data_IF_691560127048
#
_entry.id   IF_691560127048
#
_cell.length_a   1.000
_cell.length_b   1.000
_cell.length_c   1.000
_cell.angle_alpha   90.00
_cell.angle_beta   90.00
_cell.angle_gamma   90.00
#
_symmetry.space_group_name_H-M   'P 1'
#
loop_
_entity.id
_entity.type
_entity.pdbx_description
1 polymer ?
#
# COMPACT_ATOMS: atom_id res chain seq x y z
N UNK A 1 -20.08 -18.53 19.89
CA UNK A 1 -19.64 -17.79 19.88
C UNK A 1 -19.61 -15.98 19.31
N UNK A 2 -20.01 -14.83 19.97
CA UNK A 2 -21.00 -13.71 19.49
C UNK A 2 -19.99 -13.61 18.34
N UNK A 3 -20.85 -12.64 17.21
CA UNK A 3 -20.12 -12.46 16.08
C UNK A 3 -18.84 -10.88 16.64
N UNK A 4 -19.40 -10.62 17.55
CA UNK A 4 -18.38 -9.09 18.03
C UNK A 4 -17.06 -9.88 18.64
N UNK A 5 -16.62 -10.90 19.42
CA UNK A 5 -15.41 -11.86 19.68
C UNK A 5 -15.00 -12.22 18.65
N UNK A 6 -15.34 -12.82 17.36
CA UNK A 6 -14.87 -13.22 16.34
C UNK A 6 -13.74 -11.94 15.86
N UNK A 7 -14.44 -10.68 15.63
CA UNK A 7 -14.02 -9.66 15.06
C UNK A 7 -13.27 -9.20 15.51
N UNK A 8 -13.21 -8.82 16.95
CA UNK A 8 -11.91 -8.06 18.10
C UNK A 8 -11.10 -9.14 17.83
N UNK A 9 -11.18 -10.37 18.38
CA UNK A 9 -10.07 -11.22 17.65
C UNK A 9 -9.07 -11.61 16.62
N UNK A 10 -9.97 -11.19 15.54
CA UNK A 10 -9.47 -11.31 14.33
C UNK A 10 -8.64 -10.01 14.34
N UNK A 11 -8.93 -8.97 14.74
CA UNK A 11 -8.50 -7.41 14.84
C UNK A 11 -6.88 -7.49 15.84
N UNK A 12 -6.65 -8.27 16.98
CA UNK A 12 -5.91 -8.89 17.46
C UNK A 12 -4.77 -9.67 17.11
N UNK A 13 -5.21 -10.30 16.35
CA UNK A 13 -4.06 -11.25 15.82
C UNK A 13 -3.48 -10.76 14.24
N UNK A 14 -4.41 -9.43 13.84
CA UNK A 14 -4.09 -8.76 12.43
C UNK A 14 -2.73 -7.75 12.93
N UNK A 15 -3.06 -7.13 14.07
CA UNK A 15 -2.36 -6.55 14.91
C UNK A 15 -0.87 -7.02 15.52
N UNK A 16 -1.18 -8.19 15.76
CA UNK A 16 0.19 -8.62 16.39
C UNK A 16 1.18 -9.28 15.08
N UNK A 17 0.63 -9.66 14.23
CA UNK A 17 1.12 -9.85 12.89
C UNK A 17 1.81 -8.61 11.79
N UNK A 18 1.11 -7.74 12.00
CA UNK A 18 1.96 -6.23 11.56
C UNK A 18 2.77 -6.30 12.43
N UNK A 19 3.02 -5.81 13.87
CA UNK A 19 3.69 -5.76 14.76
C UNK A 19 4.96 -6.54 15.16
N UNK A 20 4.73 -7.90 14.59
CA UNK A 20 5.73 -8.60 14.59
C UNK A 20 6.82 -8.62 13.02
N UNK A 21 5.70 -8.62 11.94
CA UNK A 21 6.36 -8.15 11.00
C UNK A 21 7.57 -7.07 10.90
N UNK A 22 6.96 -5.78 11.40
CA UNK A 22 7.63 -4.54 11.76
C UNK A 22 8.89 -4.74 13.04
N UNK A 23 9.11 -5.41 13.57
CA UNK A 23 9.85 -5.11 14.81
C UNK A 23 10.84 -6.05 14.77
N UNK A 24 10.57 -7.67 14.28
CA UNK A 24 11.56 -8.91 14.26
C UNK A 24 12.51 -8.71 13.40
N UNK A 25 12.26 -8.97 11.74
CA UNK A 25 13.12 -9.48 10.98
C UNK A 25 12.94 -8.37 9.93
N UNK A 26 13.66 -7.37 8.90
CA UNK A 26 13.88 -7.50 7.23
C UNK A 26 13.06 -7.94 6.34
N UNK A 27 13.23 -9.51 6.57
CA UNK A 27 12.66 -10.38 5.30
C UNK A 27 11.02 -10.27 5.96
N UNK A 28 10.37 -10.84 7.07
CA UNK A 28 9.20 -10.58 7.65
C UNK A 28 8.46 -9.09 7.44
N UNK A 29 8.97 -8.08 7.47
CA UNK A 29 8.76 -6.69 6.87
C UNK A 29 8.14 -6.57 5.38
N UNK A 30 9.57 -7.37 4.68
CA UNK A 30 9.41 -7.17 3.27
C UNK A 30 8.08 -8.10 2.89
N UNK A 31 8.10 -9.48 3.03
CA UNK A 31 7.12 -10.19 2.76
C UNK A 31 5.78 -9.81 3.49
N UNK A 32 5.45 -9.04 4.65
CA UNK A 32 4.14 -8.59 4.77
C UNK A 32 3.85 -7.44 3.72
N UNK A 33 4.53 -6.73 3.73
CA UNK A 33 4.51 -5.40 2.96
C UNK A 33 3.74 -5.81 1.41
N UNK A 34 4.57 -6.98 1.21
CA UNK A 34 3.87 -7.62 -0.84
C UNK A 34 3.13 -7.90 -0.48
N UNK A 35 2.45 -8.72 0.44
CA UNK A 35 1.52 -9.12 0.64
C UNK A 35 0.04 -8.10 0.78
N UNK A 36 0.17 -7.27 1.87
CA UNK A 36 -0.51 -6.07 1.52
C UNK A 36 -0.50 -5.79 0.53
N UNK A 37 0.66 -5.24 -0.36
CA UNK A 37 0.33 -4.40 -1.91
C UNK A 37 -0.33 -4.94 -3.05
N UNK A 38 0.07 -6.39 -2.55
CA UNK A 38 -0.73 -7.34 -3.46
C UNK A 38 -2.36 -7.68 -3.46
N UNK A 39 -2.66 -7.54 -2.42
CA UNK A 39 -4.33 -7.60 -1.93
C UNK A 39 -5.00 -6.21 -2.18
N UNK A 40 -3.91 -5.05 -2.01
CA UNK A 40 -4.73 -4.07 -1.92
C UNK A 40 -4.89 -3.43 -2.88
N UNK A 41 -3.84 -3.43 -4.22
CA UNK A 41 -3.57 -3.74 -5.14
C UNK A 41 -4.63 -4.30 -6.43
N UNK A 42 -4.96 -5.97 -6.09
CA UNK A 42 -6.10 -6.31 -6.86
C UNK A 42 -7.61 -5.83 -6.35
N UNK A 43 -7.69 -6.05 -4.66
CA UNK A 43 -9.29 -5.32 -4.69
C UNK A 43 -9.11 -3.86 -5.54
N UNK A 44 -8.69 -3.21 -5.21
CA UNK A 44 -9.00 -2.08 -6.05
C UNK A 44 -9.01 -1.95 -7.31
N UNK A 45 -8.27 -2.66 -8.08
CA UNK A 45 -8.51 -2.84 -9.43
C UNK A 45 -9.59 -4.07 -9.82
N UNK A 46 -10.36 -4.50 -8.55
CA UNK A 46 -11.46 -5.28 -9.04
C UNK A 46 -12.71 -4.70 -9.00
N UNK A 47 -12.55 -3.53 -8.10
CA UNK A 47 -13.42 -2.62 -7.28
C UNK A 47 -13.41 -1.67 -9.00
N UNK A 48 -12.57 -0.98 -9.32
CA UNK A 48 -12.51 -0.23 -10.18
C UNK A 48 -12.77 -0.98 -11.44
N UNK A 49 -12.29 -1.62 -12.33
CA UNK A 49 -12.28 -2.46 -13.42
C UNK A 49 -13.34 -3.72 -13.64
N UNK A 50 -13.56 -4.24 -12.62
CA UNK A 50 -13.90 -5.73 -12.59
C UNK A 50 -13.05 -6.75 -13.32
N UNK A 51 -13.88 -7.90 -14.07
CA UNK A 51 -13.35 -8.36 -14.68
C UNK A 51 -13.00 -8.22 -15.76
N UNK A 52 -12.29 -6.79 -16.22
CA UNK A 52 -12.45 -6.28 -17.55
C UNK A 52 -10.75 -6.25 -17.12
N UNK A 53 -9.77 -6.48 -18.52
CA UNK A 53 -8.36 -6.72 -18.69
C UNK A 53 -7.35 -7.17 -17.35
N UNK A 54 -7.68 -8.03 -17.36
CA UNK A 54 -7.10 -9.31 -16.59
C UNK A 54 -5.35 -8.99 -16.58
N UNK A 55 -5.19 -9.31 -18.15
CA UNK A 55 -3.48 -9.20 -18.13
C UNK A 55 -3.01 -7.48 -17.93
N UNK A 56 -3.58 -6.46 -18.18
CA UNK A 56 -3.14 -5.69 -17.51
C UNK A 56 -3.29 -5.37 -15.84
N UNK A 57 -4.24 -5.48 -15.16
CA UNK A 57 -3.88 -5.54 -13.52
C UNK A 57 -3.00 -6.20 -13.28
N UNK A 58 -2.67 -7.52 -13.86
CA UNK A 58 -1.74 -8.50 -12.93
C UNK A 58 -0.37 -7.68 -13.48
N UNK A 59 0.02 -6.93 -14.67
CA UNK A 59 1.02 -6.05 -14.96
C UNK A 59 1.11 -5.21 -14.06
N UNK A 60 0.23 -4.21 -13.69
CA UNK A 60 0.67 -3.27 -12.97
C UNK A 60 0.73 -3.92 -11.76
N UNK A 61 0.11 -5.02 -11.05
CA UNK A 61 0.67 -5.24 -9.78
C UNK A 61 1.88 -6.02 -9.71
N UNK A 62 2.32 -6.47 -10.57
CA UNK A 62 3.80 -6.62 -10.92
C UNK A 62 5.07 -5.43 -10.74
N UNK A 63 4.24 -3.92 -11.76
CA UNK A 63 4.98 -3.21 -11.72
C UNK A 63 4.92 -2.77 -10.31
N UNK A 64 4.27 -2.61 -9.42
CA UNK A 64 3.99 -2.13 -8.06
C UNK A 64 4.74 -3.15 -6.79
N UNK A 65 5.25 -4.49 -7.25
CA UNK A 65 5.97 -5.33 -6.60
C UNK A 65 7.32 -5.13 -7.00
N UNK A 66 7.49 -5.06 -7.96
CA UNK A 66 8.58 -5.22 -8.64
C UNK A 66 9.62 -3.82 -8.27
N UNK A 67 8.78 -2.47 -8.04
CA UNK A 67 9.65 -0.88 -7.79
C UNK A 67 9.59 -1.51 -6.64
N UNK A 68 8.34 -1.79 -5.34
CA UNK A 68 8.62 -2.16 -3.73
C UNK A 68 10.32 -2.95 -3.64
N UNK A 69 9.98 -4.26 -4.10
CA UNK A 69 11.73 -5.50 -4.70
C UNK A 69 12.51 -4.63 -4.55
N UNK A 70 12.67 -3.96 -5.33
CA UNK A 70 14.04 -3.12 -5.39
C UNK A 70 14.29 -2.39 -4.89
N UNK A 71 13.32 -1.48 -4.73
CA UNK A 71 13.91 -0.16 -3.59
C UNK A 71 14.21 -0.71 -1.82
N UNK A 72 13.55 -2.01 -1.88
CA UNK A 72 13.66 -2.87 -0.57
C UNK A 72 15.27 -3.53 -0.39
N UNK A 73 15.49 -4.13 -2.41
CA UNK A 73 16.83 -4.18 -2.16
C UNK A 73 18.15 -3.51 -2.23
N UNK A 74 18.07 -2.24 -2.70
CA UNK A 74 18.79 -1.14 -3.03
C UNK A 74 18.74 -0.64 -1.21
N UNK A 75 18.07 -0.32 -0.67
CA UNK A 75 18.14 -0.21 0.93
C UNK A 75 18.61 -1.02 2.28
N UNK A 76 18.34 -2.46 1.94
CA UNK A 76 18.86 -3.41 2.83
C UNK A 76 20.22 -3.85 2.28
N UNK A 77 20.58 -4.16 1.27
CA UNK A 77 22.10 -4.81 0.69
C UNK A 77 23.09 -3.68 0.23
N UNK A 78 22.61 -2.73 0.79
CA UNK A 78 23.10 -1.53 -0.50
C UNK A 78 23.46 -1.36 -1.95
N UNK A 79 22.69 -1.94 -2.73
CA UNK A 79 22.79 -1.56 -4.07
C UNK A 79 22.44 -0.28 -4.92
N UNK A 80 23.22 -0.33 -5.67
CA UNK A 80 23.15 1.29 -6.86
C UNK A 80 21.70 1.00 -6.99
N UNK A 81 21.45 2.52 -7.12
CA UNK A 81 19.87 3.00 -6.88
C UNK A 81 19.30 2.60 -8.52
N UNK A 82 20.91 2.85 -9.30
CA UNK A 82 20.80 2.40 -10.71
C UNK A 82 19.74 1.20 -11.19
N UNK A 83 19.66 0.31 -10.17
CA UNK A 83 18.67 -0.77 -10.48
C UNK A 83 17.65 -0.56 -10.00
N UNK A 84 16.75 0.59 -9.46
CA UNK A 84 15.66 0.77 -9.32
C UNK A 84 14.69 1.24 -10.92
N UNK A 85 15.65 1.81 -11.59
CA UNK A 85 15.38 1.50 -13.12
C UNK A 85 14.98 0.97 -13.72
N UNK A 86 15.42 -0.26 -13.34
CA UNK A 86 14.74 -1.99 -13.92
C UNK A 86 13.56 -1.86 -13.82
N UNK A 87 12.60 -1.26 -12.97
CA UNK A 87 11.17 -0.90 -12.38
C UNK A 87 10.79 -0.18 -13.25
N UNK A 88 11.37 0.71 -14.00
CA UNK A 88 10.76 1.50 -15.03
C UNK A 88 10.55 0.85 -16.33
N UNK A 89 11.54 -0.04 -16.56
CA UNK A 89 11.22 -0.85 -18.17
C UNK A 89 9.20 -1.38 -17.73
N UNK A 90 9.39 -2.28 -16.92
CA UNK A 90 7.86 -2.89 -16.50
C UNK A 90 7.03 -1.42 -16.48
N UNK A 91 7.11 -0.59 -16.09
CA UNK A 91 6.28 0.82 -16.15
C UNK A 91 6.65 1.64 -17.52
N UNK A 92 6.87 1.06 -18.62
CA UNK A 92 6.99 1.70 -19.56
C UNK A 92 6.36 0.63 -20.61
N UNK A 93 6.58 -0.76 -20.34
CA UNK A 93 6.19 -2.11 -20.96
C UNK A 93 4.21 -1.76 -20.59
N UNK A 94 3.93 -1.36 -19.48
CA UNK A 94 2.42 -0.92 -18.61
C UNK A 94 2.19 -0.10 -19.95
N UNK A 95 2.53 1.20 -19.94
CA UNK A 95 2.37 2.93 -20.37
C UNK A 95 2.27 2.38 -22.19
N UNK A 96 2.77 1.32 -22.61
CA UNK A 96 3.08 0.99 -24.12
C UNK A 96 1.25 -0.01 -24.18
N UNK A 97 1.20 -0.85 -23.48
CA UNK A 97 0.13 -2.02 -23.26
C UNK A 97 -1.21 -0.72 -23.25
N UNK A 98 -1.17 0.51 -22.91
CA UNK A 98 -2.53 1.84 -23.25
C UNK A 98 -2.48 2.11 -24.24
N UNK A 99 -1.33 1.87 -25.26
CA UNK A 99 -1.65 2.73 -26.66
C UNK A 99 -1.70 1.58 -27.55
N UNK A 100 -2.18 0.86 -27.25
CA UNK A 100 -3.32 -0.56 -27.82
C UNK A 100 -4.50 -0.61 -27.48
N UNK A 101 -5.19 0.35 -26.83
CA UNK A 101 -6.76 0.25 -26.63
C UNK A 101 -7.24 1.54 -27.23
N UNK A 102 -8.13 0.66 -28.67
CA UNK A 102 -8.85 0.73 -29.34
C UNK A 102 -10.30 1.90 -28.60
N UNK A 103 -10.68 1.47 -27.78
CA UNK A 103 -12.10 2.63 -27.33
C UNK A 103 -11.80 3.31 -26.36
N UNK A 104 -12.75 4.61 -26.45
CA UNK A 104 -12.35 6.07 -25.46
C UNK A 104 -12.84 5.75 -24.06
N UNK A 105 -14.18 4.73 -23.84
CA UNK A 105 -14.54 4.14 -23.14
C UNK A 105 -13.07 3.56 -21.53
N UNK A 106 -12.91 2.43 -22.74
CA UNK A 106 -11.77 1.37 -21.84
C UNK A 106 -10.53 2.32 -21.77
N UNK A 107 -10.20 3.51 -21.94
CA UNK A 107 -9.19 4.28 -22.12
C UNK A 107 -9.43 4.96 -20.31
N UNK A 108 -10.29 5.33 -19.93
CA UNK A 108 -10.56 5.75 -19.00
C UNK A 108 -10.48 4.90 -17.48
N UNK A 109 -10.79 3.35 -17.80
CA UNK A 109 -10.54 2.32 -16.98
C UNK A 109 -8.82 1.93 -16.94
N UNK A 110 -7.82 2.83 -17.78
CA UNK A 110 -6.54 2.21 -17.81
C UNK A 110 -5.94 3.58 -16.80
N UNK A 111 -6.69 4.24 -16.60
CA UNK A 111 -6.10 5.31 -15.69
C UNK A 111 -6.36 4.90 -13.91
N UNK A 112 -7.23 4.22 -13.70
CA UNK A 112 -7.13 3.05 -12.47
C UNK A 112 -6.14 2.47 -12.42
N UNK A 113 -5.44 2.39 -13.42
CA UNK A 113 -4.40 1.48 -13.15
C UNK A 113 -2.83 1.91 -12.74
N UNK A 114 -3.00 3.31 -13.16
CA UNK A 114 -2.11 4.46 -12.92
C UNK A 114 -1.99 4.78 -11.28
N UNK A 115 -3.46 5.13 -11.24
CA UNK A 115 -3.87 5.62 -9.52
C UNK A 115 -3.72 4.90 -8.90
N UNK A 116 -3.84 3.05 -8.65
CA UNK A 116 -3.69 2.41 -7.95
C UNK A 116 -2.25 2.13 -7.84
N UNK A 117 -1.43 2.51 -8.72
CA UNK A 117 0.08 2.29 -8.30
C UNK A 117 0.67 3.69 -7.67
N UNK A 118 -0.22 4.77 -8.07
CA UNK A 118 0.64 6.03 -7.78
C UNK A 118 0.08 6.29 -5.89
N UNK A 119 -1.19 5.68 -5.62
CA UNK A 119 -1.64 5.62 -4.51
C UNK A 119 -1.37 4.85 -3.49
N UNK A 120 -1.01 3.38 -3.99
CA UNK A 120 -0.89 2.45 -3.33
C UNK A 120 0.65 2.25 -3.20
N UNK A 121 0.90 1.90 -4.40
CA UNK A 121 2.12 1.00 -4.85
C UNK A 121 3.66 2.44 -4.27
N UNK A 122 3.32 3.20 -4.31
CA UNK A 122 4.27 4.32 -4.06
C UNK A 122 4.76 4.75 -2.82
N UNK A 123 3.96 5.12 -1.83
CA UNK A 123 3.50 4.71 -0.47
C UNK A 123 4.27 4.09 0.19
N UNK A 124 3.72 2.41 0.25
CA UNK A 124 4.16 1.29 0.42
C UNK A 124 6.07 1.28 -0.18
N UNK A 125 6.53 1.48 -1.47
CA UNK A 125 7.50 1.35 -1.46
C UNK A 125 8.49 2.42 -0.78
N UNK A 126 7.82 3.49 -0.65
CA UNK A 126 8.81 4.34 0.03
C UNK A 126 8.45 4.44 1.68
N UNK A 127 8.04 3.34 1.74
CA UNK A 127 8.33 2.98 3.16
C UNK A 127 9.58 2.64 3.79
N UNK A 128 10.52 2.36 2.91
CA UNK A 128 11.28 1.29 2.88
C UNK A 128 12.61 2.58 3.32
N UNK A 129 12.08 3.43 3.16
CA UNK A 129 13.20 5.24 3.51
C UNK A 129 13.04 5.46 4.89
N UNK A 130 11.77 4.76 5.39
CA UNK A 130 11.84 4.93 7.05
C UNK A 130 12.07 3.91 7.97
N UNK A 131 12.36 2.85 7.28
CA UNK A 131 12.88 1.52 8.36
C UNK A 131 14.20 1.40 7.82
N UNK A 132 14.91 1.72 6.69
CA UNK A 132 16.03 1.74 6.73
C UNK A 132 17.15 2.55 6.75
N UNK A 133 18.27 2.46 7.59
CA UNK A 133 19.22 3.65 8.02
C UNK A 133 19.82 4.06 6.67
N UNK A 134 20.31 4.99 6.45
CA UNK A 134 21.92 4.95 5.70
C UNK A 134 22.82 4.03 5.40
N UNK A 135 23.28 3.30 6.64
CA UNK A 135 23.67 2.18 6.86
C UNK A 135 23.33 0.80 6.31
N UNK A 136 22.20 0.64 5.68
CA UNK A 136 21.40 -0.46 5.43
C UNK A 136 20.51 -1.18 6.78
N UNK A 137 20.58 -0.61 8.13
CA UNK A 137 20.10 -0.92 9.15
C UNK A 137 18.46 -1.04 9.38
N UNK A 138 18.42 -1.92 9.24
CA UNK A 138 16.77 -2.13 9.50
C UNK A 138 16.10 -1.87 11.16
N UNK A 139 15.43 -1.31 11.03
CA UNK A 139 14.80 -0.67 12.36
C UNK A 139 13.32 -0.25 12.01
N UNK A 140 12.29 -0.97 12.21
CA UNK A 140 10.95 -1.07 12.05
C UNK A 140 9.95 0.00 12.78
N UNK A 141 10.84 0.21 14.34
CA UNK A 141 9.88 1.96 14.98
C UNK A 141 9.74 2.45 14.65
N UNK A 142 10.19 3.18 13.55
CA UNK A 142 9.40 4.62 13.16
C UNK A 142 8.22 4.28 12.71
N UNK A 143 8.32 3.35 11.41
CA UNK A 143 7.06 2.83 10.70
C UNK A 143 6.00 2.37 11.73
N UNK A 144 6.32 1.98 12.94
CA UNK A 144 5.38 1.23 14.37
C UNK A 144 4.56 2.79 14.79
N UNK A 145 6.03 3.75 15.10
CA UNK A 145 5.09 4.63 15.80
C UNK A 145 4.66 5.84 14.64
N UNK A 146 4.49 5.42 13.32
CA UNK A 146 3.66 6.52 12.69
C UNK A 146 2.68 5.84 12.25
N UNK A 147 2.29 4.52 12.00
CA UNK A 147 1.13 3.32 12.28
C UNK A 147 0.18 3.91 13.49
N UNK A 148 1.17 3.83 14.56
CA UNK A 148 0.06 4.42 16.15
C UNK A 148 -0.20 5.37 15.97
N UNK A 149 0.15 6.70 15.32
CA UNK A 149 -0.15 8.13 15.19
C UNK A 149 -1.31 7.97 14.43
N UNK A 150 -1.43 7.41 13.16
CA UNK A 150 -2.34 7.24 12.26
C UNK A 150 -4.02 7.13 12.88
N UNK A 151 -3.59 5.52 13.74
CA UNK A 151 -4.49 4.74 14.73
C UNK A 151 -5.03 5.57 15.24
N UNK A 152 -4.38 5.96 16.43
CA UNK A 152 -4.82 7.44 17.47
C UNK A 152 -5.19 8.79 16.61
N UNK A 153 -5.19 9.27 15.44
CA UNK A 153 -5.63 9.78 15.22
C UNK A 153 -7.13 9.37 14.62
N UNK A 154 -7.20 8.21 13.66
CA UNK A 154 -8.68 7.99 13.37
C UNK A 154 -9.53 7.26 14.50
N UNK A 155 -8.69 6.88 15.43
CA UNK A 155 -9.99 6.99 16.91
C UNK A 155 -10.21 8.25 17.43
N UNK A 156 -9.63 8.82 17.17
CA UNK A 156 -9.67 10.22 18.26
C UNK A 156 -10.66 10.71 17.52
N UNK A 157 -10.69 10.67 16.24
CA UNK A 157 -11.85 11.24 15.26
C UNK A 157 -13.28 10.93 15.73
N UNK A 158 -13.42 9.58 15.39
CA UNK A 158 -14.41 8.72 15.62
C UNK A 158 -15.21 9.41 16.93
N UNK A 159 -13.96 9.14 18.07
CA UNK A 159 -14.43 9.79 19.37
C UNK A 159 -15.23 11.24 19.95
N UNK A 160 -14.50 12.06 18.61
CA UNK A 160 -14.96 13.35 18.71
C UNK A 160 -16.36 13.63 18.24
N UNK A 161 -15.89 12.61 16.87
CA UNK A 161 -17.77 12.59 15.95
C UNK A 161 -18.47 12.10 16.70
N UNK A 162 -18.89 11.28 17.75
CA UNK A 162 -19.80 10.77 18.52
C UNK A 162 -20.13 11.67 19.62
N UNK A 163 -19.04 12.07 20.38
CA UNK A 163 -19.07 13.36 21.08
C UNK A 163 -20.00 14.23 20.68
N UNK A 164 -19.43 14.99 19.31
CA UNK A 164 -20.51 16.28 18.86
C UNK A 164 -21.61 15.76 18.32
N UNK A 165 -22.02 14.35 18.29
CA UNK A 165 -23.03 14.68 17.56
C UNK A 165 -22.98 15.24 16.18
N UNK A 166 -21.79 15.63 15.19
CA UNK A 166 -21.56 15.95 14.30
C UNK A 166 -21.78 14.34 13.24
N UNK A 167 -22.01 14.10 11.83
CA UNK A 167 -22.43 13.33 11.08
C UNK A 167 -20.91 13.07 10.93
N UNK A 168 -20.69 11.51 11.15
CA UNK A 168 -18.74 10.88 11.34
C UNK A 168 -18.61 10.69 10.16
N UNK A 169 -19.30 11.25 8.48
CA UNK A 169 -18.93 11.12 7.78
C UNK A 169 -17.89 12.32 6.96
N UNK A 170 -18.49 13.64 7.46
CA UNK A 170 -17.63 15.07 7.05
C UNK A 170 -16.21 14.97 7.92
N UNK A 171 -16.26 14.80 9.37
CA UNK A 171 -15.04 14.56 9.83
C UNK A 171 -13.83 13.68 9.57
N UNK A 172 -14.24 12.36 9.30
CA UNK A 172 -13.77 11.60 8.38
C UNK A 172 -13.10 11.84 7.50
N UNK A 173 -13.94 12.58 6.76
CA UNK A 173 -13.35 12.84 5.07
C UNK A 173 -12.67 13.88 5.18
N UNK A 174 -12.52 15.32 6.32
CA UNK A 174 -11.67 16.03 6.24
C UNK A 174 -9.99 15.77 7.19
N UNK A 175 -10.00 14.68 8.01
CA UNK A 175 -9.13 14.03 8.46
C UNK A 175 -8.38 13.50 7.30
N UNK A 176 -8.79 12.56 6.58
CA UNK A 176 -8.38 11.77 5.59
C UNK A 176 -7.43 12.96 4.66
N UNK A 177 -8.32 14.12 4.72
CA UNK A 177 -8.08 14.76 3.26
C UNK A 177 -6.62 15.98 3.66
N UNK A 178 -6.56 15.86 4.87
CA UNK A 178 -5.90 16.89 5.80
C UNK A 178 -4.16 15.93 6.12
N UNK A 179 -4.47 14.47 5.73
CA UNK A 179 -2.87 13.53 5.68
C UNK A 179 -2.82 13.22 4.69
#
# INVERSE_FOLDING_TARGET
MNNTVKRSLSGVCFLAIVISGLLLNKYLYGALLIFMMVTMLYEFYHMTMGDLFPRSRWLAILVGVSAFVMLFCVMAFRLDIRQVSLSAVLLLFLMISTLFVKDKADFKLFSFLYTGLLYIAVPLALSNFVVFDKAGNFDGRPMLAFLIIIWASDVGAYCIGMLLGLIPSLLCGCIVALI
#
